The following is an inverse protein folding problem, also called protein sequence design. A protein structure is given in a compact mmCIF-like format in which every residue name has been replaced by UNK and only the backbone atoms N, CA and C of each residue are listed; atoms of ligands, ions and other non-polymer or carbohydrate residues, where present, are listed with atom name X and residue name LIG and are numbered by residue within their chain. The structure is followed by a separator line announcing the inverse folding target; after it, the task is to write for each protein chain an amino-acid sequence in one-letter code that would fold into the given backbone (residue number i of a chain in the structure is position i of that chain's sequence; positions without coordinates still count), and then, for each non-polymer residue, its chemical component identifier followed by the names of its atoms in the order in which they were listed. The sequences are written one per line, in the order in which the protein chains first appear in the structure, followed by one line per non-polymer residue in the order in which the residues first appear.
data_IF_377390878686
#
_entry.id   IF_377390878686
#
_cell.length_a   1.000
_cell.length_b   1.000
_cell.length_c   1.000
_cell.angle_alpha   90.00
_cell.angle_beta   90.00
_cell.angle_gamma   90.00
#
_symmetry.space_group_name_H-M   'P 1'
#
loop_
_entity.id
_entity.type
_entity.pdbx_description
1 polymer ?
#
# COMPACT_ATOMS: atom_id res chain seq x y z
N UNK A 1 15.62 -24.04 -5.07
CA UNK A 1 14.96 -24.14 -6.12
C UNK A 1 13.90 -22.82 -5.13
N UNK A 2 14.13 -21.95 -5.13
CA UNK A 2 13.21 -20.78 -4.47
C UNK A 2 11.59 -21.15 -5.01
N UNK A 3 10.77 -22.07 -3.53
CA UNK A 3 9.39 -22.61 -3.20
C UNK A 3 8.54 -20.87 -3.54
N UNK A 4 8.02 -21.32 -4.89
CA UNK A 4 6.78 -20.42 -4.56
C UNK A 4 6.23 -20.32 -3.76
N UNK A 5 6.89 -19.24 -2.83
CA UNK A 5 5.37 -18.52 -1.47
C UNK A 5 4.73 -17.99 -2.08
N UNK A 6 3.21 -18.34 -1.75
CA UNK A 6 1.89 -17.98 -1.96
C UNK A 6 1.67 -16.47 -1.71
N UNK A 7 1.92 -15.64 -2.61
CA UNK A 7 1.81 -13.99 -2.39
C UNK A 7 0.62 -14.24 -1.79
N UNK A 8 0.65 -13.30 -0.27
CA UNK A 8 -0.76 -12.84 -0.14
C UNK A 8 -1.22 -11.66 0.09
N UNK A 9 -2.75 -12.01 -0.46
CA UNK A 9 -3.62 -10.62 -1.25
C UNK A 9 -4.71 -10.35 0.00
N UNK A 10 -4.16 -8.94 -0.15
CA UNK A 10 -5.09 -8.12 1.00
C UNK A 10 -6.28 -7.28 0.33
N UNK A 11 -7.57 -7.45 0.64
CA UNK A 11 -8.79 -6.88 -0.17
C UNK A 11 -9.47 -5.49 1.25
N UNK A 12 -9.81 -4.86 0.14
CA UNK A 12 -10.46 -3.65 0.72
C UNK A 12 -11.65 -3.89 1.63
N UNK A 13 -11.53 -3.06 2.97
CA UNK A 13 -12.50 -2.89 3.68
C UNK A 13 -13.91 -1.79 3.41
N UNK A 14 -14.66 -2.11 2.62
CA UNK A 14 -15.71 -0.93 2.31
C UNK A 14 -16.33 -0.43 3.86
N UNK A 15 -16.44 -1.70 4.58
CA UNK A 15 -17.12 -1.61 5.51
C UNK A 15 -16.48 -1.26 7.00
N UNK A 16 -15.54 -0.97 6.78
CA UNK A 16 -14.71 -0.79 8.18
C UNK A 16 -14.97 0.13 9.21
N UNK A 17 -15.79 1.04 8.99
CA UNK A 17 -16.61 1.98 9.82
C UNK A 17 -18.01 1.73 10.08
N UNK A 18 -18.63 0.76 9.62
CA UNK A 18 -20.12 0.51 9.64
C UNK A 18 -21.18 0.75 8.36
N UNK A 19 -20.65 2.08 7.81
CA UNK A 19 -20.42 2.38 6.04
C UNK A 19 -20.42 2.06 5.20
N UNK A 20 -20.95 2.11 4.12
CA UNK A 20 -19.86 1.52 2.92
C UNK A 20 -19.14 2.85 2.96
N UNK A 21 -17.54 3.03 2.47
CA UNK A 21 -16.15 3.73 2.06
C UNK A 21 -16.21 3.45 0.66
N UNK A 22 -15.83 4.78 0.12
CA UNK A 22 -15.00 4.17 -1.44
C UNK A 22 -14.18 4.50 -1.40
N UNK A 23 -13.12 5.24 -0.59
CA UNK A 23 -12.23 5.60 -0.19
C UNK A 23 -11.11 6.00 1.64
N UNK A 24 -10.13 5.32 1.88
CA UNK A 24 -9.94 5.50 3.17
C UNK A 24 -8.76 6.02 3.22
N UNK A 25 -8.63 6.93 4.04
CA UNK A 25 -7.11 7.93 4.30
C UNK A 25 -6.74 7.17 5.99
N UNK A 26 -5.29 6.93 5.69
CA UNK A 26 -4.59 6.40 7.52
C UNK A 26 -3.41 7.10 7.49
N UNK A 27 -3.07 7.11 8.67
CA UNK A 27 -1.76 7.48 8.77
C UNK A 27 -0.83 6.31 8.70
N UNK A 28 0.67 6.06 8.16
CA UNK A 28 1.38 4.81 7.78
C UNK A 28 1.67 4.19 9.21
N UNK A 29 1.95 5.33 10.51
CA UNK A 29 2.20 4.75 11.71
C UNK A 29 1.55 4.13 13.04
N UNK A 30 0.41 4.66 12.83
CA UNK A 30 -1.09 4.34 12.86
C UNK A 30 -1.83 3.23 12.83
N UNK A 31 -1.66 2.55 11.52
CA UNK A 31 -2.73 1.66 10.98
C UNK A 31 -2.11 0.92 11.86
N UNK A 32 -3.04 -0.36 12.42
CA UNK A 32 -2.89 -1.81 12.10
C UNK A 32 -3.29 -2.93 11.18
N UNK A 33 -2.32 -3.91 11.58
CA UNK A 33 -1.95 -4.47 9.98
C UNK A 33 -1.55 -3.64 8.95
N UNK A 34 -0.73 -3.20 8.87
CA UNK A 34 -0.26 -2.12 7.48
C UNK A 34 1.50 -2.81 7.40
N UNK A 35 1.26 -3.59 6.17
CA UNK A 35 2.52 -4.31 5.93
C UNK A 35 3.51 -3.60 5.77
N UNK A 36 4.84 -3.16 6.25
CA UNK A 36 5.92 -2.63 6.44
C UNK A 36 7.17 -3.31 6.43
N UNK A 37 6.90 -4.88 6.30
CA UNK A 37 7.96 -5.72 6.65
C UNK A 37 8.43 -6.15 5.23
N UNK A 38 9.26 -6.97 5.29
CA UNK A 38 10.11 -7.76 4.17
C UNK A 38 9.40 -9.03 3.39
N UNK A 39 7.85 -9.22 4.16
CA UNK A 39 6.65 -10.21 3.41
C UNK A 39 6.12 -9.55 1.80
N UNK A 40 6.42 -10.32 1.17
CA UNK A 40 5.68 -9.92 0.03
C UNK A 40 4.28 -10.45 -0.08
N UNK A 41 3.30 -9.57 -0.88
CA UNK A 41 2.58 -9.49 -0.47
C UNK A 41 1.47 -8.88 -1.76
N UNK A 42 0.36 -8.83 -2.08
CA UNK A 42 -0.11 -7.84 -3.12
C UNK A 42 -1.84 -7.09 -2.22
N UNK A 43 -2.08 -6.18 -3.07
CA UNK A 43 -3.17 -5.95 -2.64
C UNK A 43 -4.42 -5.84 -3.80
N UNK A 44 -6.25 -5.71 -3.62
CA UNK A 44 -6.93 -5.86 -4.57
C UNK A 44 -7.58 -4.20 -5.09
N UNK A 45 -6.90 -3.56 -4.33
CA UNK A 45 -7.24 -1.79 -4.79
C UNK A 45 -6.07 -0.87 -4.88
N UNK A 46 -6.39 0.22 -5.05
CA UNK A 46 -5.44 1.17 -5.49
C UNK A 46 -4.90 1.67 -4.49
N UNK A 47 -3.56 2.09 -4.14
CA UNK A 47 -2.86 2.40 -2.84
C UNK A 47 -2.16 4.13 -3.46
N UNK A 48 -2.30 5.14 -2.40
CA UNK A 48 -1.06 5.75 -3.04
C UNK A 48 -0.77 6.20 -1.38
N UNK A 49 0.96 6.08 -1.56
CA UNK A 49 1.53 6.14 -0.31
C UNK A 49 2.24 7.49 -0.27
N UNK A 50 2.12 8.13 0.47
CA UNK A 50 2.93 9.80 1.28
C UNK A 50 3.88 9.41 2.10
N UNK A 51 5.14 9.27 1.59
CA UNK A 51 6.15 9.16 2.76
C UNK A 51 6.77 10.89 3.53
N UNK A 52 6.78 10.91 4.64
CA UNK A 52 6.87 12.22 5.04
C UNK A 52 8.40 12.16 5.55
N UNK A 53 8.44 10.58 6.36
CA UNK A 53 9.90 10.59 7.60
C UNK A 53 10.20 9.16 7.28
N UNK A 54 11.20 8.83 7.30
CA UNK A 54 11.97 7.13 7.28
C UNK A 54 12.36 7.30 5.61
N UNK A 55 13.62 5.67 5.99
CA UNK A 55 14.10 5.48 4.84
C UNK A 55 14.27 3.93 4.16
N UNK A 56 14.35 3.39 3.44
CA UNK A 56 14.60 2.15 3.02
C UNK A 56 14.68 2.26 1.66
N UNK A 57 13.83 0.47 1.36
CA UNK A 57 13.74 0.46 -0.13
C UNK A 57 11.96 -0.41 -0.21
N UNK A 58 11.50 0.35 -1.52
CA UNK A 58 10.50 -0.61 -2.01
C UNK A 58 10.31 -1.02 -3.09
N UNK A 59 10.03 -2.31 -3.17
CA UNK A 59 10.19 -2.72 -4.32
C UNK A 59 8.47 -3.31 -5.12
N UNK A 60 8.46 -2.57 -6.15
CA UNK A 60 6.78 -3.19 -7.09
C UNK A 60 7.25 -4.07 -8.52
N UNK A 61 6.53 -4.95 -8.32
CA UNK A 61 6.62 -6.00 -9.29
C UNK A 61 8.34 -6.37 -9.41
N UNK A 62 8.97 -6.49 -8.56
CA UNK A 62 10.72 -6.92 -9.04
C UNK A 62 11.50 -5.40 -9.12
N UNK A 63 10.69 -4.42 -9.34
CA UNK A 63 11.45 -2.72 -9.47
C UNK A 63 11.71 -2.27 -7.99
N UNK A 64 12.89 -1.88 -7.88
CA UNK A 64 13.01 -1.51 -6.43
C UNK A 64 13.64 -0.09 -6.84
N UNK A 65 13.20 0.52 -5.37
CA UNK A 65 13.40 2.16 -5.47
C UNK A 65 13.49 2.41 -4.00
N UNK A 66 14.08 3.87 -3.80
CA UNK A 66 14.88 3.66 -2.23
C UNK A 66 13.46 4.59 -2.06
N UNK A 67 13.24 4.88 -0.98
CA UNK A 67 12.38 5.41 -0.18
C UNK A 67 13.32 6.86 0.76
N UNK A 68 12.68 8.07 0.20
CA UNK A 68 13.36 9.05 1.43
C UNK A 68 11.96 10.31 1.42
N UNK A 69 12.10 10.77 2.37
CA UNK A 69 11.01 11.89 2.49
C UNK A 69 10.27 12.99 1.05
N UNK A 70 9.25 12.85 1.00
CA UNK A 70 9.15 13.15 -0.17
C UNK A 70 8.90 12.31 -1.06
N UNK A 71 8.65 11.34 -1.30
CA UNK A 71 8.11 9.68 -1.97
C UNK A 71 6.78 10.13 -2.12
N UNK A 72 6.25 9.75 -3.06
CA UNK A 72 5.05 9.56 -3.77
C UNK A 72 5.14 7.85 -4.24
N UNK A 73 4.17 7.45 -3.90
CA UNK A 73 4.15 5.28 -5.12
C UNK A 73 2.92 5.93 -5.21
N UNK A 74 2.47 5.17 -6.17
CA UNK A 74 1.40 4.55 -6.75
C UNK A 74 1.40 3.14 -6.76
N UNK A 75 0.42 2.52 -6.05
CA UNK A 75 0.43 1.13 -6.45
C UNK A 75 -1.11 0.55 -7.34
N UNK A 76 -1.05 -0.22 -8.32
CA UNK A 76 -2.46 -0.69 -8.76
C UNK A 76 -2.42 -2.19 -7.96
N UNK A 77 -3.80 -2.47 -8.50
CA UNK A 77 -4.31 -3.79 -8.07
C UNK A 77 -3.79 -4.82 -8.60
N UNK A 78 -3.06 -5.92 -7.55
CA UNK A 78 -2.55 -7.16 -8.14
C UNK A 78 -0.77 -6.99 -7.99
N UNK A 79 -0.47 -5.88 -8.35
CA UNK A 79 1.25 -5.11 -8.14
C UNK A 79 1.63 -5.82 -6.77
N UNK A 80 2.21 -6.74 -6.91
CA UNK A 80 3.78 -7.43 -5.82
C UNK A 80 4.69 -6.18 -5.16
N UNK A 81 4.17 -6.46 -3.85
CA UNK A 81 4.98 -5.15 -3.25
C UNK A 81 5.96 -6.06 -2.36
N UNK A 82 7.15 -4.96 -1.55
CA UNK A 82 7.79 -5.73 -0.33
C UNK A 82 8.18 -4.47 -0.17
N UNK A 83 8.44 -4.07 1.25
CA UNK A 83 9.12 -2.93 2.20
C UNK A 83 10.50 -3.64 2.36
N UNK A 84 11.62 -3.20 2.63
CA UNK A 84 12.96 -2.95 3.61
C UNK A 84 13.07 -1.53 4.30
N UNK A 85 12.62 -1.78 5.64
CA UNK A 85 12.68 -0.23 6.06
C UNK A 85 13.56 -0.64 6.99
N UNK A 86 14.22 0.57 6.81
CA UNK A 86 15.70 0.90 7.60
C UNK A 86 15.79 1.58 8.81
N UNK A 87 14.64 2.88 8.38
CA UNK A 87 14.49 3.63 9.66
C UNK A 87 12.92 4.07 9.50
N UNK A 88 12.02 4.00 10.24
CA UNK A 88 10.99 4.25 10.57
C UNK A 88 9.81 4.95 9.35
N UNK A 89 9.09 4.26 8.47
CA UNK A 89 8.25 5.19 8.20
C UNK A 89 7.37 5.71 8.76
N UNK A 90 6.44 7.48 8.46
CA UNK A 90 5.78 8.38 8.88
C UNK A 90 4.82 8.73 7.40
N UNK A 91 4.19 8.81 7.49
CA UNK A 91 2.98 9.64 6.56
C UNK A 91 1.60 8.65 6.23
N UNK A 92 1.07 9.60 5.13
CA UNK A 92 -0.13 8.85 5.05
C UNK A 92 -0.20 7.81 3.59
N UNK A 93 -1.33 6.98 3.54
CA UNK A 93 -1.60 6.19 2.78
C UNK A 93 -3.40 6.19 2.47
N UNK A 94 -3.27 6.26 1.20
CA UNK A 94 -4.69 6.33 0.68
C UNK A 94 -5.34 5.06 -0.17
N UNK A 95 -6.29 4.56 0.19
CA UNK A 95 -6.76 3.54 -0.36
C UNK A 95 -8.13 3.77 -1.52
N UNK A 96 -8.60 2.91 -2.21
CA UNK A 96 -9.88 3.07 -3.06
C UNK A 96 -10.00 2.04 -3.96
N UNK A 97 -11.29 1.58 -4.27
CA UNK A 97 -11.42 1.15 -5.22
C UNK A 97 -11.72 1.22 -6.58
N UNK A 98 -11.68 0.75 -7.91
CA UNK A 98 -11.93 0.96 -9.15
C UNK A 98 -13.48 2.12 -9.27
N UNK A 99 -13.99 1.75 -8.59
CA UNK A 99 -15.80 1.66 -8.66
C UNK A 99 -15.69 3.48 -8.08
N UNK A 100 -14.88 3.56 -7.11
CA UNK A 100 -14.79 5.11 -6.61
C UNK A 100 -14.34 5.88 -8.04
N UNK A 101 -13.21 5.55 -8.93
CA UNK A 101 -13.08 6.29 -9.81
C UNK A 101 -14.07 6.62 -11.10
N UNK A 102 -14.65 5.82 -11.31
CA UNK A 102 -16.06 5.35 -12.27
C UNK A 102 -17.00 6.80 -11.70
N UNK A 103 -17.06 7.15 -10.55
CA UNK A 103 -18.66 7.97 -10.00
C UNK A 103 -17.39 9.21 -10.39
N UNK A 104 -16.21 9.72 -11.06
CA UNK A 104 -15.66 11.43 -11.01
C UNK A 104 -15.29 11.22 -12.32
N UNK A 105 -15.27 9.83 -13.26
CA UNK A 105 -14.62 10.65 -14.77
C UNK A 105 -15.86 9.99 -15.68
N UNK A 106 -17.22 9.17 -14.94
CA UNK A 106 -18.16 8.92 -15.73
C UNK A 106 -19.35 10.33 -16.04
#
# INVERSE_FOLDING_TARGET
MVTASQIKTYHFLPHKYGTELLLDLGRIETLKNYVLDRTLHQVSFYEIVFIEEGTGTFSLDGKVMSITPGTIIFISPGQVRRWDIEEKIKGYTLFFEKDFLHLFFS
#
